data_IF_973360766283
#
_entry.id   IF_973360766283
#
_cell.length_a   1.000
_cell.length_b   1.000
_cell.length_c   1.000
_cell.angle_alpha   90.00
_cell.angle_beta   90.00
_cell.angle_gamma   90.00
#
_symmetry.space_group_name_H-M   'P 1'
#
loop_
_entity.id
_entity.type
_entity.pdbx_description
1 polymer ?
#
# COMPACT_ATOMS: atom_id res chain seq x y z
N UNK A 1 -14.75 22.89 10.62
CA UNK A 1 -14.78 22.24 10.30
C UNK A 1 -14.88 22.17 9.51
N UNK A 2 -14.91 22.70 9.65
CA UNK A 2 -14.96 22.37 8.96
C UNK A 2 -14.81 21.50 8.62
N UNK A 3 -15.63 21.23 7.89
CA UNK A 3 -15.59 21.37 7.40
C UNK A 3 -15.00 20.99 6.30
N UNK A 4 -15.00 21.36 5.97
CA UNK A 4 -14.81 21.40 5.60
C UNK A 4 -14.88 20.98 5.00
N UNK A 5 -15.01 21.31 4.76
CA UNK A 5 -15.32 20.90 3.74
C UNK A 5 -14.63 20.21 2.97
N UNK A 6 -14.90 20.22 2.63
CA UNK A 6 -14.97 19.77 1.30
C UNK A 6 -15.94 19.53 1.03
N UNK A 7 -15.17 19.45 0.54
CA UNK A 7 -16.10 19.75 -0.78
C UNK A 7 -16.66 18.77 -0.96
N UNK A 8 -17.39 18.40 -0.50
CA UNK A 8 -18.08 17.14 -1.38
C UNK A 8 -19.48 17.22 -2.05
N UNK A 9 -19.51 18.90 -2.02
CA UNK A 9 -20.44 19.43 -3.28
C UNK A 9 -19.20 19.25 -4.17
N UNK A 10 -18.44 19.92 -3.98
CA UNK A 10 -17.27 19.92 -5.17
C UNK A 10 -16.83 18.85 -5.98
N UNK A 11 -16.66 17.89 -4.93
CA UNK A 11 -16.64 16.23 -5.58
C UNK A 11 -17.42 15.83 -6.36
N UNK A 12 -18.60 16.12 -5.72
CA UNK A 12 -19.38 15.58 -6.27
C UNK A 12 -19.89 15.75 -7.66
N UNK A 13 -19.79 17.15 -8.21
CA UNK A 13 -19.70 17.58 -9.45
C UNK A 13 -18.36 17.29 -10.51
N UNK A 14 -17.36 16.79 -9.51
CA UNK A 14 -16.26 16.07 -10.41
C UNK A 14 -16.60 14.58 -10.89
N UNK A 15 -17.13 13.92 -10.27
CA UNK A 15 -17.39 12.78 -10.74
C UNK A 15 -18.84 11.91 -10.75
N UNK A 16 -18.69 11.23 -11.50
CA UNK A 16 -20.14 10.32 -12.11
C UNK A 16 -20.47 10.19 -10.97
N UNK A 17 -21.95 9.67 -10.59
CA UNK A 17 -22.16 9.18 -9.33
C UNK A 17 -22.97 7.85 -10.06
N UNK A 18 -22.66 6.92 -10.43
CA UNK A 18 -23.25 5.57 -10.68
C UNK A 18 -23.98 5.05 -9.77
N UNK A 19 -24.96 4.56 -9.91
CA UNK A 19 -26.17 3.97 -9.05
C UNK A 19 -25.05 2.71 -8.47
N UNK A 20 -25.45 2.62 -6.48
CA UNK A 20 -24.39 2.15 -5.99
C UNK A 20 -25.25 1.13 -5.57
N UNK A 21 -25.11 -0.27 -5.46
CA UNK A 21 -25.63 -1.68 -5.14
C UNK A 21 -25.22 -1.76 -3.96
N UNK A 22 -26.41 -1.78 -2.79
CA UNK A 22 -25.17 -1.91 -1.40
C UNK A 22 -24.39 -3.07 -1.39
N UNK A 23 -25.06 -4.46 -1.97
CA UNK A 23 -24.75 -5.21 -2.18
C UNK A 23 -22.99 -5.35 -2.38
N UNK A 24 -23.03 -5.08 -3.62
CA UNK A 24 -21.70 -5.02 -4.25
C UNK A 24 -20.83 -3.71 -3.75
N UNK A 25 -21.36 -2.94 -2.82
CA UNK A 25 -20.93 -1.71 -2.15
C UNK A 25 -20.26 -2.84 -0.97
N UNK A 26 -20.88 -3.63 -0.03
CA UNK A 26 -20.45 -4.51 0.96
C UNK A 26 -19.55 -5.55 0.95
N UNK A 27 -19.09 -5.91 -0.53
CA UNK A 27 -18.45 -6.50 -0.55
C UNK A 27 -17.19 -5.96 -1.03
N UNK A 28 -17.37 -4.64 -1.91
CA UNK A 28 -16.14 -3.93 -2.25
C UNK A 28 -15.32 -3.60 -0.88
N UNK A 29 -15.97 -2.75 0.21
CA UNK A 29 -15.98 -2.84 1.20
C UNK A 29 -15.00 -3.36 1.99
N UNK A 30 -15.95 -4.75 2.27
CA UNK A 30 -14.85 -5.97 3.08
C UNK A 30 -13.55 -6.30 2.10
N UNK A 31 -13.40 -6.52 1.33
CA UNK A 31 -12.25 -6.58 0.52
C UNK A 31 -11.30 -5.27 0.62
N UNK A 32 -12.03 -3.71 0.32
CA UNK A 32 -10.76 -2.98 0.87
C UNK A 32 -10.80 -2.91 2.57
N UNK A 33 -11.43 -2.82 3.33
CA UNK A 33 -11.12 -2.74 4.53
C UNK A 33 -9.36 -4.03 4.53
N UNK A 34 -10.13 -5.12 4.65
CA UNK A 34 -8.67 -6.19 4.28
C UNK A 34 -6.98 -5.24 3.96
N UNK A 35 -6.75 -4.63 3.17
CA UNK A 35 -6.24 -4.63 2.01
C UNK A 35 -5.83 -3.22 3.41
N UNK A 36 -6.97 -2.55 3.88
CA UNK A 36 -6.30 -1.00 5.06
C UNK A 36 -5.69 -1.38 6.15
N UNK A 37 -6.25 -3.09 6.23
CA UNK A 37 -5.64 -3.33 7.71
C UNK A 37 -4.37 -3.54 7.65
N UNK A 38 -3.76 -4.34 6.53
CA UNK A 38 -2.32 -4.31 6.36
C UNK A 38 -1.35 -3.23 6.50
N UNK A 39 -1.98 -1.81 5.45
CA UNK A 39 -1.64 -1.05 5.17
C UNK A 39 -1.50 0.23 6.48
N UNK A 40 -2.10 -0.53 7.05
CA UNK A 40 -2.57 0.30 8.58
C UNK A 40 -1.18 -0.14 9.84
N UNK A 41 -0.29 0.03 9.34
CA UNK A 41 0.79 -0.02 10.12
C UNK A 41 2.28 0.72 9.34
N UNK A 42 2.85 1.05 10.63
CA UNK A 42 4.03 2.34 9.94
C UNK A 42 4.89 1.49 9.09
N UNK A 43 5.47 0.48 9.44
CA UNK A 43 6.94 -0.41 8.64
C UNK A 43 6.29 -1.17 7.57
N UNK A 44 5.05 -1.72 7.96
CA UNK A 44 4.17 -2.44 6.11
C UNK A 44 3.89 -1.20 5.26
N UNK A 45 3.69 -0.37 5.72
CA UNK A 45 3.68 0.55 4.66
C UNK A 45 4.66 1.33 4.25
N UNK A 46 5.94 1.51 4.88
CA UNK A 46 7.33 2.01 4.02
C UNK A 46 7.47 0.65 3.49
N UNK A 47 7.60 -0.53 3.89
CA UNK A 47 8.01 -1.51 2.92
C UNK A 47 7.20 -1.74 1.36
N UNK A 48 5.95 -1.70 1.87
CA UNK A 48 5.25 -1.59 0.65
C UNK A 48 5.65 -0.52 -0.24
N UNK A 49 5.59 0.60 0.11
CA UNK A 49 5.99 1.61 -0.49
C UNK A 49 7.33 1.83 -1.72
N UNK A 50 8.11 1.14 -0.39
CA UNK A 50 9.38 0.85 -1.38
C UNK A 50 9.39 0.11 -1.96
N UNK A 51 8.63 -0.77 -2.00
CA UNK A 51 8.48 -2.37 -3.20
C UNK A 51 7.66 -1.63 -4.08
N UNK A 52 6.62 -0.82 -4.04
CA UNK A 52 6.27 -0.03 -5.05
C UNK A 52 7.28 0.49 -5.94
N UNK A 53 8.09 1.05 -5.53
CA UNK A 53 8.96 1.83 -6.76
C UNK A 53 10.08 0.21 -7.51
N UNK A 54 9.68 -1.18 -7.33
CA UNK A 54 10.44 -1.84 -7.78
C UNK A 54 10.18 -3.10 -7.03
N UNK A 55 10.91 -3.87 -7.15
CA UNK A 55 11.63 -5.37 -6.76
C UNK A 55 12.32 -4.81 -5.67
N UNK A 56 12.97 -5.63 -4.26
CA UNK A 56 13.92 -5.23 -3.56
C UNK A 56 13.97 -6.85 -2.84
N UNK A 57 15.44 -6.95 -2.69
CA UNK A 57 15.73 -8.02 -1.33
C UNK A 57 15.37 -7.70 -0.07
N UNK A 58 15.48 -8.43 0.85
CA UNK A 58 15.66 -8.06 2.77
C UNK A 58 17.21 -7.19 2.80
N UNK A 59 17.91 -7.30 2.19
CA UNK A 59 19.20 -6.63 2.95
C UNK A 59 19.01 -5.07 2.00
N UNK A 60 18.10 -5.23 0.90
CA UNK A 60 18.11 -3.53 0.16
C UNK A 60 17.30 -2.72 1.09
N UNK A 61 16.07 -3.49 1.30
CA UNK A 61 14.91 -3.01 2.24
C UNK A 61 15.51 -2.23 3.72
N UNK A 62 16.34 -3.10 4.35
CA UNK A 62 16.72 -3.11 5.74
C UNK A 62 18.02 -1.74 5.24
N UNK A 63 18.46 -1.67 4.37
CA UNK A 63 19.37 -0.41 3.76
C UNK A 63 18.87 0.93 3.91
N UNK A 64 17.70 0.57 3.15
CA UNK A 64 17.11 1.77 2.54
C UNK A 64 16.03 2.00 3.64
N UNK A 65 15.36 1.38 4.38
CA UNK A 65 14.78 1.85 5.44
C UNK A 65 14.62 1.60 6.92
N UNK A 66 15.99 1.26 6.70
CA UNK A 66 16.92 1.48 8.51
C UNK A 66 15.84 0.58 9.45
N UNK A 67 14.98 -0.08 8.83
CA UNK A 67 14.47 -0.80 9.89
C UNK A 67 15.18 -2.23 10.21
N UNK A 68 14.49 -2.59 11.33
CA UNK A 68 15.71 -3.96 11.52
C UNK A 68 15.72 -4.93 11.22
N UNK A 69 16.34 -5.84 11.23
CA UNK A 69 16.42 -7.42 10.67
C UNK A 69 14.93 -8.29 11.57
N UNK A 70 15.08 -8.11 12.39
CA UNK A 70 13.95 -9.03 13.11
C UNK A 70 12.58 -8.45 12.53
N UNK A 71 12.25 -7.19 12.90
CA UNK A 71 10.65 -6.51 12.62
C UNK A 71 11.25 -6.82 11.54
N UNK A 72 12.02 -6.51 10.00
CA UNK A 72 11.58 -7.05 8.55
C UNK A 72 11.15 -7.90 8.29
N UNK A 73 11.68 -8.93 8.82
CA UNK A 73 11.33 -10.46 8.70
C UNK A 73 9.81 -10.90 9.06
N UNK A 74 9.36 -9.98 10.44
CA UNK A 74 8.17 -10.52 10.56
C UNK A 74 7.11 -9.66 9.95
N UNK A 75 7.58 -8.48 9.60
CA UNK A 75 6.66 -7.49 8.70
C UNK A 75 6.68 -8.48 7.05
N UNK A 76 7.85 -8.52 6.40
CA UNK A 76 7.56 -9.53 5.35
C UNK A 76 6.63 -10.94 5.39
N UNK A 77 6.91 -11.33 6.52
CA UNK A 77 6.02 -13.14 6.59
C UNK A 77 4.64 -12.28 6.64
N UNK A 78 4.24 -11.36 7.23
CA UNK A 78 2.58 -10.64 7.07
C UNK A 78 2.80 -10.69 6.48
N UNK A 79 3.35 -10.24 5.33
CA UNK A 79 2.92 -9.49 3.72
C UNK A 79 3.00 -11.04 2.91
N UNK A 80 3.46 -11.57 3.22
CA UNK A 80 3.42 -12.86 2.68
C UNK A 80 2.47 -14.12 2.89
N UNK A 81 1.95 -13.69 4.00
CA UNK A 81 1.13 -14.74 4.43
C UNK A 81 -0.52 -14.22 3.77
N UNK A 82 -0.35 -12.43 3.84
CA UNK A 82 -1.58 -12.22 3.12
C UNK A 82 -1.71 -11.85 1.83
N UNK A 83 -0.72 -12.41 0.96
CA UNK A 83 -0.29 -12.56 -0.54
C UNK A 83 -0.73 -10.89 -1.17
N UNK A 84 0.08 -10.23 -0.39
CA UNK A 84 0.48 -8.81 -0.97
C UNK A 84 1.40 -8.77 -1.33
N UNK A 85 2.25 -9.50 -1.24
CA UNK A 85 3.40 -9.51 -1.95
C UNK A 85 4.28 -10.86 -2.78
N UNK A 86 4.71 -10.63 -3.95
CA UNK A 86 5.11 -12.21 -4.64
C UNK A 86 6.50 -12.04 -4.18
N UNK A 87 6.90 -12.94 -4.40
CA UNK A 87 8.28 -13.14 -3.69
C UNK A 87 9.24 -14.33 -5.09
N UNK A 88 10.11 -13.88 -5.25
CA UNK A 88 11.00 -14.24 -6.29
C UNK A 88 12.74 -14.54 -5.80
N UNK A 89 12.99 -16.18 -6.30
CA UNK A 89 14.18 -16.43 -5.54
C UNK A 89 15.25 -15.90 -6.66
N UNK A 90 16.57 -15.89 -6.62
CA UNK A 90 17.32 -15.85 -7.58
C UNK A 90 18.55 -15.46 -6.57
N UNK A 91 19.35 -16.64 -6.74
CA UNK A 91 21.23 -17.02 -5.87
C UNK A 91 20.58 -16.72 -4.13
N UNK A 92 21.00 -16.60 -3.51
CA UNK A 92 20.77 -16.66 -2.12
C UNK A 92 19.83 -15.51 -1.50
N UNK A 93 19.11 -14.99 -2.39
CA UNK A 93 18.20 -13.77 -2.59
C UNK A 93 16.83 -14.13 -2.53
N UNK A 94 16.05 -13.70 -1.59
CA UNK A 94 14.58 -13.48 -1.99
C UNK A 94 14.31 -12.38 -2.28
N UNK A 95 13.87 -11.84 -3.49
CA UNK A 95 13.25 -10.56 -3.89
C UNK A 95 11.53 -10.75 -3.89
N UNK A 96 11.40 -9.38 -3.23
CA UNK A 96 10.32 -9.28 -2.91
C UNK A 96 9.39 -8.09 -3.79
N UNK A 97 8.08 -8.55 -4.28
CA UNK A 97 7.77 -6.91 -4.89
C UNK A 97 5.91 -6.82 -4.70
N UNK A 98 5.20 -6.01 -4.96
CA UNK A 98 3.86 -6.00 -4.39
C UNK A 98 3.01 -6.37 -5.44
N UNK A 99 2.33 -7.59 -5.15
CA UNK A 99 1.25 -8.56 -5.96
C UNK A 99 0.31 -8.13 -6.65
N UNK A 100 -0.30 -7.16 -5.96
CA UNK A 100 -1.89 -6.66 -6.57
C UNK A 100 -1.76 -5.12 -6.79
N UNK A 101 -2.13 -5.06 -7.81
CA UNK A 101 -2.17 -3.47 -8.69
C UNK A 101 -3.01 -3.17 -8.29
N UNK A 102 -4.23 -3.01 -7.50
CA UNK A 102 -5.15 -2.22 -6.99
C UNK A 102 -4.43 -1.83 -5.68
N UNK A 103 -3.55 -2.76 -4.96
CA UNK A 103 -2.70 -2.15 -3.65
C UNK A 103 -1.49 -1.11 -4.54
N UNK A 104 -1.12 -1.63 -5.29
CA UNK A 104 0.15 -0.76 -6.11
C UNK A 104 -0.39 0.94 -6.47
N UNK A 105 -1.46 0.83 -6.51
CA UNK A 105 -2.36 1.91 -7.09
C UNK A 105 -2.53 2.70 -5.94
N UNK A 106 -2.86 2.13 -4.77
CA UNK A 106 -3.44 3.20 -3.62
C UNK A 106 -1.94 3.66 -2.90
N UNK A 107 -0.54 2.35 -2.82
CA UNK A 107 0.74 2.97 -2.40
C UNK A 107 1.04 3.89 -3.29
N UNK A 108 0.65 4.24 -4.24
CA UNK A 108 1.32 5.26 -5.71
C UNK A 108 0.41 6.62 -4.78
N UNK A 109 -0.31 6.34 -4.95
CA UNK A 109 -1.37 7.75 -4.19
C UNK A 109 -1.30 8.06 -3.06
N UNK A 110 -0.49 6.80 -2.05
CA UNK A 110 -0.76 7.55 -0.85
C UNK A 110 0.87 8.13 -0.72
N UNK A 111 1.69 7.22 -1.69
CA UNK A 111 3.11 8.33 -1.51
C UNK A 111 2.87 9.72 -2.34
N UNK A 112 2.26 9.75 -3.39
CA UNK A 112 2.31 11.15 -3.96
C UNK A 112 1.31 12.09 -2.80
N UNK A 113 0.66 11.73 -2.23
CA UNK A 113 -0.01 12.63 -1.69
C UNK A 113 0.85 13.28 -0.05
N UNK A 114 1.42 12.38 0.43
CA UNK A 114 1.68 12.06 1.54
C UNK A 114 3.69 12.56 1.78
N UNK A 115 4.49 11.77 1.08
CA UNK A 115 5.53 12.10 0.74
C UNK A 115 6.18 13.30 0.00
N UNK A 116 6.88 14.11 0.60
CA UNK A 116 7.36 15.54 0.12
C UNK A 116 8.15 15.18 -1.42
N UNK A 117 7.66 15.90 -2.20
CA UNK A 117 9.22 15.63 -4.06
C UNK A 117 10.28 15.38 -2.79
N UNK A 118 11.06 14.76 -3.71
CA UNK A 118 12.64 14.41 -4.01
C UNK A 118 13.02 15.95 -4.05
N UNK A 119 14.08 15.99 -3.01
CA UNK A 119 14.61 17.41 -3.47
C UNK A 119 14.93 17.03 -4.66
N UNK A 120 15.08 16.36 -5.02
CA UNK A 120 15.58 15.85 -6.24
C UNK A 120 15.93 16.35 -6.21
#
# INVERSE_FOLDING_TARGET
MPQTFYPSTFYAMQISHPVIDPQLLRSGAAQAVGVLKILANEDRLMLLCQLSQGEHCVGELQTELGISQPTLSQQLAVLRNECVVNTRREGKNIYYSVADARTLEILVLLHRLYCPEGKN
#
